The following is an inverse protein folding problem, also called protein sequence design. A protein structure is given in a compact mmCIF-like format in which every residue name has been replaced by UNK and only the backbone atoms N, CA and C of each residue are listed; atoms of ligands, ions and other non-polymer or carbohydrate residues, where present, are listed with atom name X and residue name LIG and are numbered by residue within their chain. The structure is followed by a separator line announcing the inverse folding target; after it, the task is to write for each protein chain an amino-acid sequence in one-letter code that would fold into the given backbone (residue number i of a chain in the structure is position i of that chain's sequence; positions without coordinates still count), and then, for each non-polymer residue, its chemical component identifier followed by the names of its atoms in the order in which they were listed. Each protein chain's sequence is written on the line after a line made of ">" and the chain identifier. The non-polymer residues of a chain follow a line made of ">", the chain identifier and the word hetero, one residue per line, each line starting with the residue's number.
data_IF_089170784919
#
_entry.id   IF_089170784919
#
_cell.length_a   1.000
_cell.length_b   1.000
_cell.length_c   1.000
_cell.angle_alpha   90.00
_cell.angle_beta   90.00
_cell.angle_gamma   90.00
#
_symmetry.space_group_name_H-M   'P 1'
#
loop_
_entity.id
_entity.type
_entity.pdbx_description
1 polymer ?
#
# COMPACT_ATOMS: atom_id res chain seq x y z
N UNK A 1 8.99 23.64 3.13
CA UNK A 1 8.95 22.41 2.49
C UNK A 1 7.61 21.72 2.11
N UNK A 2 7.26 20.80 0.92
CA UNK A 2 5.85 20.64 0.84
C UNK A 2 5.72 19.08 1.40
N UNK A 3 4.94 18.46 2.16
CA UNK A 3 4.00 17.28 2.41
C UNK A 3 3.41 16.90 1.59
N UNK A 4 4.06 15.64 0.95
CA UNK A 4 3.17 14.77 -0.19
C UNK A 4 2.90 13.19 0.70
N UNK A 5 1.96 12.83 0.85
CA UNK A 5 1.81 11.12 1.16
C UNK A 5 1.58 10.58 -0.30
N UNK A 6 1.22 8.84 -0.04
CA UNK A 6 0.98 8.26 -1.51
C UNK A 6 0.19 6.90 -0.12
N UNK A 7 -0.91 6.00 -1.35
CA UNK A 7 -1.39 5.08 -0.77
C UNK A 7 -1.24 4.05 -2.13
N UNK A 8 -1.98 2.98 -1.73
CA UNK A 8 -1.90 1.89 -2.56
C UNK A 8 -3.00 1.40 -3.19
N UNK A 9 -3.48 2.26 -3.48
CA UNK A 9 -5.17 2.56 -4.30
C UNK A 9 -6.43 1.84 -4.08
N UNK A 10 -7.09 1.13 -4.90
CA UNK A 10 -8.33 0.28 -4.63
C UNK A 10 -8.37 -0.44 -6.16
N UNK A 11 -7.44 -1.32 -6.34
CA UNK A 11 -8.18 -1.86 -7.66
C UNK A 11 -9.31 -2.79 -7.90
N UNK A 12 -9.80 -2.51 -6.65
CA UNK A 12 -11.38 -3.54 -6.87
C UNK A 12 -11.91 -2.73 -7.07
N UNK A 13 -12.15 -1.50 -6.92
CA UNK A 13 -13.31 -0.10 -7.55
C UNK A 13 -13.18 0.44 -8.60
N UNK A 14 -11.54 0.73 -8.31
CA UNK A 14 -10.95 2.00 -9.35
C UNK A 14 -10.94 0.99 -10.96
N UNK A 15 -11.57 1.83 -12.09
CA UNK A 15 -11.54 0.87 -13.05
C UNK A 15 -10.06 1.21 -13.76
N UNK A 16 -9.33 2.34 -13.54
CA UNK A 16 -7.87 2.87 -14.27
C UNK A 16 -7.34 1.68 -13.32
N UNK A 17 -7.26 1.54 -12.05
CA UNK A 17 -6.44 0.48 -11.22
C UNK A 17 -6.26 -1.02 -11.42
N UNK A 18 -7.25 -1.42 -12.34
CA UNK A 18 -7.38 -2.99 -12.76
C UNK A 18 -6.42 -3.56 -13.26
N UNK A 19 -6.08 -2.86 -14.34
CA UNK A 19 -4.21 -3.37 -14.71
C UNK A 19 -3.19 -3.80 -13.84
N UNK A 20 -3.54 -2.83 -12.60
CA UNK A 20 -2.56 -3.81 -11.72
C UNK A 20 -2.86 -5.16 -11.04
N UNK A 21 -4.37 -5.50 -11.04
CA UNK A 21 -4.58 -7.07 -10.77
C UNK A 21 -3.89 -8.22 -11.63
N UNK A 22 -3.60 -9.37 -11.47
CA UNK A 22 -3.42 -10.48 -11.71
C UNK A 22 -4.10 -10.75 -13.12
N UNK A 23 -5.57 -10.90 -12.86
CA UNK A 23 -6.78 -11.21 -13.50
C UNK A 23 -7.86 -10.15 -12.70
N UNK A 24 -8.43 -8.93 -14.24
CA UNK A 24 -9.72 -7.99 -13.51
C UNK A 24 -10.40 -8.38 -13.02
N UNK A 25 -10.51 -9.91 -12.48
CA UNK A 25 -11.76 -10.63 -11.34
C UNK A 25 -11.29 -10.52 -10.04
N UNK A 26 -10.12 -10.66 -10.19
CA UNK A 26 -9.44 -11.13 -9.00
C UNK A 26 -8.42 -10.35 -8.47
N UNK A 27 -9.02 -9.07 -8.50
CA UNK A 27 -8.47 -7.83 -7.93
C UNK A 27 -7.74 -8.00 -6.16
N UNK A 28 -7.31 -7.20 -6.10
CA UNK A 28 -7.12 -7.68 -4.26
C UNK A 28 -8.32 -5.95 -3.94
N UNK A 29 -8.72 -6.37 -2.54
CA UNK A 29 -9.28 -5.01 -2.30
C UNK A 29 -8.83 -3.89 -1.71
N UNK A 30 -8.57 -2.50 -1.67
CA UNK A 30 -7.62 -1.70 -1.46
C UNK A 30 -6.96 -1.74 -0.11
N UNK A 31 -5.91 -1.31 -0.59
CA UNK A 31 -4.60 -0.88 -0.12
C UNK A 31 -3.37 -2.24 0.23
N UNK A 32 -3.90 -3.16 -0.85
CA UNK A 32 -2.82 -4.05 -1.34
C UNK A 32 -2.54 -4.31 -2.52
N UNK A 33 -1.67 -4.44 -2.92
CA UNK A 33 -0.80 -4.67 -4.43
C UNK A 33 -0.48 -6.14 -4.55
N UNK A 34 -0.71 -6.45 -5.39
CA UNK A 34 0.17 -7.82 -6.31
C UNK A 34 1.44 -8.10 -6.66
N UNK A 35 2.36 -8.16 -5.82
CA UNK A 35 4.07 -8.11 -6.70
C UNK A 35 4.06 -9.92 -7.47
N UNK A 36 3.36 -10.01 -7.57
CA UNK A 36 3.54 -11.74 -8.28
C UNK A 36 4.15 -11.17 -9.93
N UNK A 37 4.09 -10.37 -10.00
CA UNK A 37 4.27 -9.81 -12.08
C UNK A 37 5.97 -9.27 -11.84
N UNK A 38 5.94 -8.60 -10.72
CA UNK A 38 7.74 -8.25 -10.63
C UNK A 38 8.27 -8.88 -9.84
N UNK A 39 8.15 -10.08 -9.02
CA UNK A 39 9.11 -10.95 -8.28
C UNK A 39 8.78 -12.47 -8.47
N UNK A 40 8.05 -13.10 -9.22
CA UNK A 40 7.66 -14.62 -9.25
C UNK A 40 6.74 -15.30 -8.21
N UNK A 41 7.01 -14.70 -7.09
CA UNK A 41 6.72 -15.34 -5.68
C UNK A 41 5.05 -14.64 -5.30
N UNK A 42 4.37 -15.54 -4.37
CA UNK A 42 2.93 -14.67 -4.04
C UNK A 42 2.99 -14.05 -2.98
N UNK A 43 3.58 -12.46 -3.36
CA UNK A 43 4.15 -11.82 -2.49
C UNK A 43 3.19 -10.35 -2.56
N UNK A 44 2.45 -10.09 -1.41
CA UNK A 44 1.59 -8.81 -0.89
C UNK A 44 2.21 -7.80 -0.82
N UNK A 45 1.76 -6.39 -0.99
CA UNK A 45 2.28 -5.03 -0.58
C UNK A 45 1.10 -4.65 0.37
N UNK A 46 1.53 -3.96 1.55
CA UNK A 46 0.67 -3.11 2.04
C UNK A 46 1.46 -2.00 2.99
N UNK A 47 0.62 -1.15 2.94
CA UNK A 47 0.92 -0.32 4.48
C UNK A 47 1.32 -0.92 5.60
N UNK A 48 2.00 -0.86 6.48
CA UNK A 48 1.96 -1.57 8.03
C UNK A 48 1.00 -1.58 8.69
N UNK A 49 0.83 -2.44 9.50
CA UNK A 49 -0.49 -3.02 10.04
C UNK A 49 -1.86 -2.48 8.86
N UNK A 50 -1.25 -2.90 7.68
CA UNK A 50 -3.00 -2.92 7.06
C UNK A 50 -3.54 -1.16 7.06
N UNK A 51 -2.64 -0.24 7.11
CA UNK A 51 -2.98 0.85 7.42
C UNK A 51 -3.43 1.36 5.93
N UNK A 52 -4.54 2.07 5.93
CA UNK A 52 -5.10 2.69 4.66
C UNK A 52 -6.09 1.41 4.09
N UNK A 53 -6.16 0.27 4.42
CA UNK A 53 -6.49 -0.83 3.96
C UNK A 53 -7.91 -1.15 3.99
N UNK A 54 -8.29 -1.90 3.10
CA UNK A 54 -9.96 -2.57 3.81
C UNK A 54 -10.35 -3.11 4.78
N UNK A 55 -11.28 -3.28 5.09
CA UNK A 55 -11.59 -3.45 6.98
C UNK A 55 -11.28 -4.72 6.98
N UNK A 56 -11.29 -6.10 5.90
CA UNK A 56 -11.55 -7.04 6.06
C UNK A 56 -9.96 -7.37 6.44
N UNK A 57 -8.93 -7.09 5.97
CA UNK A 57 -7.62 -7.36 6.23
C UNK A 57 -7.23 -6.85 7.69
N UNK A 58 -7.86 -5.91 8.38
CA UNK A 58 -7.86 -5.34 9.88
C UNK A 58 -8.38 -6.54 10.26
N UNK A 59 -9.50 -6.73 10.16
CA UNK A 59 -9.86 -8.09 11.26
C UNK A 59 -9.42 -9.63 10.87
N UNK A 60 -8.51 -9.54 9.74
CA UNK A 60 -8.37 -11.00 9.58
C UNK A 60 -6.90 -11.61 10.27
N UNK A 61 -6.56 -10.90 11.30
CA UNK A 61 -5.35 -10.60 11.85
C UNK A 61 -5.69 -10.34 12.96
N UNK A 62 -5.11 -10.83 14.02
CA UNK A 62 -4.88 -9.93 15.63
C UNK A 62 -3.53 -9.31 15.88
N UNK A 63 -3.71 -8.35 17.00
CA UNK A 63 -2.00 -7.40 16.97
C UNK A 63 -2.56 -6.16 16.17
N UNK A 64 -2.81 -6.20 15.16
CA UNK A 64 -2.75 -4.51 14.34
C UNK A 64 -2.83 -3.67 14.95
N UNK A 65 -2.54 -2.96 14.54
CA UNK A 65 -2.94 -1.28 15.30
C UNK A 65 -2.26 -0.28 14.19
N UNK A 66 -3.10 0.36 13.12
CA UNK A 66 -2.29 1.14 11.89
C UNK A 66 -2.90 2.40 13.14
N UNK A 67 -1.62 3.10 12.32
CA UNK A 67 -1.17 4.45 13.26
C UNK A 67 -0.88 5.50 12.21
N UNK A 68 -1.85 6.13 11.87
CA UNK A 68 -1.05 7.26 10.68
C UNK A 68 0.18 7.97 10.43
N UNK A 69 0.62 8.42 11.86
CA UNK A 69 2.31 9.00 12.19
C UNK A 69 3.11 7.75 11.74
N UNK A 70 3.26 6.74 12.71
CA UNK A 70 3.82 5.48 12.07
C UNK A 70 3.70 4.42 10.65
N UNK A 71 2.80 4.32 10.51
CA UNK A 71 2.72 3.45 9.18
C UNK A 71 2.22 4.51 7.54
N UNK A 72 2.05 5.42 8.13
CA UNK A 72 1.53 6.43 6.66
C UNK A 72 3.00 6.73 6.12
N UNK A 73 3.06 6.31 5.03
CA UNK A 73 4.17 7.36 3.64
C UNK A 73 3.82 8.66 4.20
N UNK A 74 4.88 9.69 3.82
CA UNK A 74 5.24 10.75 4.09
C UNK A 74 6.70 11.15 3.34
N UNK A 75 6.65 12.07 2.64
CA UNK A 75 7.92 12.56 1.85
C UNK A 75 7.36 14.40 1.76
N UNK A 76 8.40 14.84 2.50
CA UNK A 76 8.68 16.61 2.21
C UNK A 76 9.49 16.96 1.23
N UNK A 77 9.26 17.47 0.70
CA UNK A 77 10.02 18.32 -0.63
C UNK A 77 10.66 19.16 -0.65
N UNK A 78 11.31 20.13 -1.01
CA UNK A 78 12.14 21.44 -1.44
C UNK A 78 11.50 22.44 -2.68
N UNK A 79 10.74 23.34 -2.53
CA UNK A 79 9.54 23.40 -3.53
C UNK A 79 10.30 23.98 -4.85
N UNK A 80 11.33 24.41 -4.42
CA UNK A 80 12.26 25.13 -5.90
C UNK A 80 13.42 24.40 -6.38
N UNK A 81 13.93 23.32 -5.82
CA UNK A 81 14.45 22.18 -6.54
C UNK A 81 14.04 21.28 -6.33
N UNK A 82 13.12 20.97 -5.83
CA UNK A 82 12.13 19.76 -5.89
C UNK A 82 13.12 18.39 -5.23
N UNK A 83 14.32 18.79 -4.38
CA UNK A 83 15.24 17.87 -3.48
C UNK A 83 14.26 17.53 -2.26
N UNK A 84 14.34 16.33 -1.95
CA UNK A 84 13.68 15.37 -1.09
C UNK A 84 14.44 15.39 0.67
N UNK A 85 13.77 16.53 1.52
CA UNK A 85 14.36 16.68 2.90
C UNK A 85 14.39 15.99 3.69
N UNK A 86 13.02 15.24 3.38
CA UNK A 86 13.12 13.96 4.47
C UNK A 86 11.93 12.64 3.64
N UNK A 87 12.05 11.71 3.84
CA UNK A 87 10.82 10.94 3.47
C UNK A 87 10.98 9.41 4.33
N UNK A 88 9.81 9.03 4.63
CA UNK A 88 9.37 8.09 5.26
C UNK A 88 8.26 7.04 3.81
N UNK A 89 9.53 6.12 3.78
CA UNK A 89 8.44 4.76 3.26
C UNK A 89 8.86 3.54 4.11
N UNK A 90 7.39 3.37 4.54
CA UNK A 90 7.34 1.71 4.86
C UNK A 90 6.64 0.85 4.98
N UNK A 91 6.89 -0.42 3.93
CA UNK A 91 5.77 -1.25 3.68
C UNK A 91 5.77 -2.10 3.99
N UNK A 92 4.88 -3.09 4.64
CA UNK A 92 4.38 -4.51 4.92
C UNK A 92 4.32 -5.68 3.62
N UNK A 93 5.01 -7.00 3.59
CA UNK A 93 4.94 -7.79 3.22
C UNK A 93 4.10 -8.79 3.47
N UNK A 94 3.35 -9.60 3.04
CA UNK A 94 2.33 -10.32 2.91
C UNK A 94 2.27 -11.73 2.36
N UNK A 95 2.06 -13.00 2.18
CA UNK A 95 1.99 -13.73 1.71
C UNK A 95 0.29 -14.42 2.14
N UNK A 96 -0.64 -15.19 0.65
CA UNK A 96 -1.42 -15.75 1.30
C UNK A 96 -1.71 -17.14 1.76
N UNK A 97 -2.48 -17.60 2.23
CA UNK A 97 -2.68 -19.00 3.20
C UNK A 97 -3.38 -19.70 2.11
N UNK A 98 -3.09 -20.98 1.93
CA UNK A 98 -3.93 -21.82 1.60
C UNK A 98 -4.62 -22.55 2.51
#
# INVERSE_FOLDING_TARGET
>A
VREYSATLGDMSKNADEKCYCLTPETCLKKGLMDLYKCVGLPLYISLPHFYESDVSYLNAVEGLSPQKDKHGIKILFEPTTGSPVYAKKRLQFSMPLE
#
